data_IF_908086661046
#
_entry.id   IF_908086661046
#
_cell.length_a   1.000
_cell.length_b   1.000
_cell.length_c   1.000
_cell.angle_alpha   90.00
_cell.angle_beta   90.00
_cell.angle_gamma   90.00
#
_symmetry.space_group_name_H-M   'P 1'
#
loop_
_entity.id
_entity.type
_entity.pdbx_description
1 polymer ?
#
# COMPACT_ATOMS: atom_id res chain seq x y z
N UNK A 1 -6.50 -10.25 10.18
CA UNK A 1 -5.61 -10.53 10.63
C UNK A 1 -4.37 -9.33 9.83
N UNK A 2 -3.76 -8.79 10.63
CA UNK A 2 -3.23 -7.54 9.97
C UNK A 2 -1.22 -7.95 10.52
N UNK A 3 -0.65 -7.95 8.80
CA UNK A 3 0.50 -8.48 8.86
C UNK A 3 1.46 -7.21 8.80
N UNK A 4 2.84 -7.44 9.39
CA UNK A 4 3.60 -6.47 9.24
C UNK A 4 4.91 -6.60 8.55
N UNK A 5 5.54 -5.71 7.50
CA UNK A 5 6.69 -6.13 6.62
C UNK A 5 7.32 -5.32 7.01
N UNK A 6 8.53 -5.20 7.55
CA UNK A 6 9.49 -3.98 7.85
C UNK A 6 10.87 -5.17 6.71
N UNK A 7 11.85 -3.86 6.59
CA UNK A 7 12.72 -4.51 6.43
C UNK A 7 13.37 -5.75 6.69
N UNK A 8 13.77 -6.75 5.85
CA UNK A 8 14.55 -7.59 6.64
C UNK A 8 14.10 -8.75 7.26
N UNK A 9 12.61 -8.45 6.64
CA UNK A 9 11.32 -9.38 6.93
C UNK A 9 11.21 -10.30 5.88
N UNK A 10 10.84 -11.64 6.01
CA UNK A 10 10.13 -12.49 5.13
C UNK A 10 8.71 -11.77 4.71
N UNK A 11 7.99 -11.71 3.59
CA UNK A 11 6.65 -11.46 3.40
C UNK A 11 6.02 -12.70 2.91
N UNK A 12 5.16 -13.21 3.50
CA UNK A 12 4.77 -14.22 3.23
C UNK A 12 3.47 -14.18 2.26
N UNK A 13 3.29 -15.40 1.53
CA UNK A 13 2.36 -15.22 0.75
C UNK A 13 1.59 -16.61 0.27
N UNK A 14 0.82 -17.15 -0.35
CA UNK A 14 -0.10 -18.20 -0.55
C UNK A 14 0.60 -18.97 -1.77
N UNK A 15 1.64 -18.20 -2.57
CA UNK A 15 2.12 -18.60 -3.32
C UNK A 15 3.80 -18.69 -3.66
N UNK A 16 4.61 -18.97 -5.03
CA UNK A 16 5.52 -19.58 -4.93
C UNK A 16 6.85 -19.01 -4.12
N UNK A 17 7.91 -18.95 -3.45
CA UNK A 17 8.58 -18.15 -2.66
C UNK A 17 9.55 -17.38 -3.21
N UNK A 18 9.71 -17.73 -5.09
CA UNK A 18 10.55 -17.06 -5.52
C UNK A 18 9.63 -15.72 -6.30
N UNK A 19 8.09 -16.11 -6.46
CA UNK A 19 7.42 -14.64 -6.64
C UNK A 19 6.87 -13.62 -5.58
N UNK A 20 6.88 -14.22 -4.26
CA UNK A 20 6.71 -13.85 -2.71
C UNK A 20 8.22 -12.85 -2.44
N UNK A 21 9.58 -13.45 -2.73
CA UNK A 21 10.74 -12.69 -2.54
C UNK A 21 10.68 -11.58 -3.42
N UNK A 22 10.50 -11.75 -4.79
CA UNK A 22 10.19 -10.47 -5.81
C UNK A 22 9.27 -9.72 -5.36
N UNK A 23 8.14 -9.86 -5.09
CA UNK A 23 7.10 -9.16 -4.87
C UNK A 23 7.33 -7.98 -3.16
N UNK A 24 8.22 -8.70 -3.10
CA UNK A 24 8.36 -8.49 -1.04
C UNK A 24 9.47 -7.33 -1.49
N UNK A 25 10.71 -7.44 -2.24
CA UNK A 25 11.49 -6.07 -2.90
C UNK A 25 10.66 -5.16 -3.36
N UNK A 26 9.99 -5.06 -4.02
CA UNK A 26 9.03 -4.24 -5.16
C UNK A 26 8.44 -3.33 -4.23
N UNK A 27 7.62 -4.13 -2.79
CA UNK A 27 6.84 -3.50 -1.77
C UNK A 27 7.71 -2.19 -1.10
N UNK A 28 9.33 -3.02 -0.91
CA UNK A 28 9.66 -2.64 0.13
C UNK A 28 10.36 -1.22 -0.56
N UNK A 29 10.85 -1.45 -1.41
CA UNK A 29 11.41 0.31 -2.70
C UNK A 29 10.50 0.96 -3.00
N UNK A 30 8.93 0.38 -3.05
CA UNK A 30 7.87 1.34 -3.13
C UNK A 30 7.49 1.85 -1.97
N UNK A 31 7.69 1.28 -0.82
CA UNK A 31 6.98 1.74 0.16
C UNK A 31 8.15 3.00 1.31
N UNK A 32 9.53 2.69 0.76
CA UNK A 32 10.14 3.42 0.73
C UNK A 32 10.83 4.66 0.20
N UNK A 33 9.93 4.75 -1.36
CA UNK A 33 10.17 6.17 -2.02
C UNK A 33 8.76 6.60 -1.53
N UNK A 34 7.85 6.03 -0.72
CA UNK A 34 6.58 6.78 -0.01
C UNK A 34 6.78 7.30 1.12
N UNK A 35 8.08 6.62 1.94
CA UNK A 35 8.21 7.15 3.53
C UNK A 35 9.24 8.43 3.09
N UNK A 36 10.18 8.92 1.49
CA UNK A 36 10.73 9.97 1.53
C UNK A 36 9.77 10.92 1.42
N UNK A 37 8.83 10.47 0.37
CA UNK A 37 8.29 12.07 -0.34
C UNK A 37 6.80 12.86 0.96
N UNK A 38 6.37 11.63 1.74
CA UNK A 38 5.92 11.62 2.65
C UNK A 38 6.12 12.62 3.80
N UNK A 39 7.34 12.08 4.33
CA UNK A 39 8.15 12.78 6.11
C UNK A 39 7.32 12.47 7.26
N UNK A 40 7.38 13.23 7.67
CA UNK A 40 6.28 13.32 8.69
C UNK A 40 4.81 13.33 8.47
N UNK A 41 4.20 13.13 7.09
CA UNK A 41 3.26 13.56 7.27
C UNK A 41 2.35 11.94 6.98
N UNK A 42 3.68 11.44 7.03
CA UNK A 42 2.87 9.76 6.46
C UNK A 42 2.81 9.39 7.78
N UNK A 43 1.48 8.29 7.79
CA UNK A 43 0.35 7.82 8.96
C UNK A 43 1.15 6.49 8.63
N UNK A 44 0.77 5.78 7.46
CA UNK A 44 0.84 4.23 7.28
C UNK A 44 0.13 3.97 5.53
N UNK A 45 1.25 3.11 5.36
CA UNK A 45 0.82 2.63 4.10
C UNK A 45 0.74 0.79 3.63
N UNK A 46 -0.07 0.66 3.75
CA UNK A 46 -1.02 -0.73 3.94
C UNK A 46 -1.14 -1.80 2.67
N UNK A 47 -1.25 -2.52 2.58
CA UNK A 47 -1.35 -3.35 1.09
C UNK A 47 -2.67 -3.82 2.01
N UNK A 48 -3.51 -4.06 0.36
CA UNK A 48 -5.14 -4.49 1.03
C UNK A 48 -5.34 -5.19 -0.54
N UNK A 49 -6.34 -5.69 -0.57
CA UNK A 49 -7.04 -7.02 -1.89
C UNK A 49 -6.53 -8.02 -1.95
N UNK A 50 -6.59 -8.38 -3.21
CA UNK A 50 -5.96 -9.53 -3.67
C UNK A 50 -4.32 -10.20 -2.79
N UNK A 51 -3.53 -9.12 -3.31
CA UNK A 51 -2.11 -9.95 -2.99
C UNK A 51 -2.20 -9.77 -1.52
N UNK A 52 -2.79 -9.04 -0.69
CA UNK A 52 -3.28 -8.94 1.12
C UNK A 52 -3.50 -10.84 1.46
N UNK A 53 -4.43 -10.48 0.87
CA UNK A 53 -5.21 -11.88 0.83
C UNK A 53 -4.63 -13.11 0.60
N UNK A 54 -3.66 -13.51 -0.58
CA UNK A 54 -3.14 -14.12 -1.07
C UNK A 54 -3.86 -15.10 -2.64
N UNK A 55 -5.13 -13.76 -2.91
CA UNK A 55 -5.87 -14.54 -4.02
C UNK A 55 -5.69 -13.95 -5.44
N UNK A 56 -4.36 -13.45 -5.42
CA UNK A 56 -3.86 -12.90 -5.87
C UNK A 56 -3.95 -14.19 -7.84
N UNK A 57 -4.50 -13.12 -8.51
CA UNK A 57 -3.90 -13.45 -10.10
C UNK A 57 -2.66 -13.32 -10.52
N UNK A 58 -2.11 -13.49 -11.94
CA UNK A 58 -1.20 -13.27 -12.37
C UNK A 58 -0.88 -11.72 -12.86
N UNK A 59 -2.33 -11.38 -13.05
CA UNK A 59 -3.00 -9.98 -14.04
C UNK A 59 -3.21 -8.92 -12.51
N UNK A 60 -3.42 -9.52 -11.31
CA UNK A 60 -3.90 -8.58 -10.24
C UNK A 60 -3.02 -7.34 -9.88
N UNK A 61 -3.48 -6.46 -10.04
CA UNK A 61 -3.01 -5.26 -9.29
C UNK A 61 -2.44 -5.22 -7.93
N UNK A 62 -1.04 -4.54 -7.53
CA UNK A 62 -0.95 -4.52 -6.11
C UNK A 62 -1.65 -3.52 -5.77
N UNK A 63 -2.68 -3.25 -4.72
CA UNK A 63 -3.57 -2.43 -4.13
C UNK A 63 -2.76 -1.97 -2.88
N UNK A 64 -2.64 -0.57 -2.70
CA UNK A 64 -2.13 -0.19 -1.84
C UNK A 64 -2.67 1.49 -1.52
N UNK A 65 -2.65 1.51 -0.33
CA UNK A 65 -3.77 2.86 0.63
C UNK A 65 -2.44 3.29 1.44
N UNK A 66 -2.38 4.84 1.36
CA UNK A 66 -1.46 5.30 1.81
C UNK A 66 -2.31 6.56 3.34
N UNK A 67 -2.51 6.14 4.29
CA UNK A 67 -2.67 6.99 5.14
C UNK A 67 -1.90 8.35 5.34
N UNK A 68 -2.48 9.41 5.69
CA UNK A 68 -1.57 10.54 5.79
C UNK A 68 -2.01 12.00 6.46
N UNK A 69 -1.44 12.73 7.66
CA UNK A 69 -2.24 13.77 7.77
C UNK A 69 -2.17 14.81 6.64
N UNK A 70 -1.88 15.12 5.27
CA UNK A 70 -2.31 16.20 4.61
C UNK A 70 -4.13 16.16 4.03
N UNK A 71 -4.61 16.91 4.14
CA UNK A 71 -5.87 17.21 4.19
C UNK A 71 -6.62 16.88 2.52
N UNK A 72 -7.76 16.88 2.39
CA UNK A 72 -7.89 16.32 1.13
C UNK A 72 -7.50 17.18 -0.27
N UNK A 73 -8.10 18.62 -0.01
CA UNK A 73 -7.20 19.55 -0.85
C UNK A 73 -5.87 19.22 -1.28
N UNK A 74 -4.57 18.85 -0.24
CA UNK A 74 -3.34 18.70 -0.39
C UNK A 74 -3.37 17.41 -0.82
N UNK A 75 -3.74 16.42 -0.66
CA UNK A 75 -3.73 15.28 -1.31
C UNK A 75 -4.38 15.09 -3.19
N UNK A 76 -5.20 15.99 -3.11
CA UNK A 76 -5.46 16.93 -4.80
C UNK A 76 -4.42 17.08 -5.80
N UNK A 77 -3.30 18.14 -4.54
CA UNK A 77 -2.28 18.48 -5.43
C UNK A 77 -1.33 17.51 -5.53
N UNK A 78 -0.92 16.58 -4.66
CA UNK A 78 0.06 15.85 -4.60
C UNK A 78 0.28 14.38 -5.05
N UNK A 79 -1.28 13.91 -5.56
CA UNK A 79 -1.68 12.68 -6.13
C UNK A 79 -0.91 12.36 -7.44
N UNK A 80 -0.80 13.15 -8.13
CA UNK A 80 0.17 13.20 -9.38
C UNK A 80 1.23 12.47 -9.03
N UNK A 81 2.27 12.79 -8.26
CA UNK A 81 3.36 12.45 -7.95
C UNK A 81 3.65 10.87 -7.63
N UNK A 82 3.08 10.73 -6.78
CA UNK A 82 2.70 9.40 -6.00
C UNK A 82 2.84 8.21 -7.41
N UNK A 83 1.35 8.91 -8.33
CA UNK A 83 1.05 8.21 -9.71
C UNK A 83 2.48 7.61 -10.62
N UNK A 84 2.75 8.89 -10.89
CA UNK A 84 4.36 8.92 -11.25
C UNK A 84 5.51 8.02 -10.93
N UNK A 85 5.23 8.02 -9.32
CA UNK A 85 6.04 6.81 -8.89
C UNK A 85 5.17 5.22 -8.95
N UNK A 86 4.00 5.44 -9.11
CA UNK A 86 3.95 3.79 -9.01
C UNK A 86 4.20 3.73 -10.60
N UNK A 87 4.08 4.51 -11.59
CA UNK A 87 4.16 4.10 -12.81
C UNK A 87 5.70 4.08 -13.25
N UNK A 88 6.64 4.22 -12.51
CA UNK A 88 7.96 3.85 -12.33
C UNK A 88 7.92 2.35 -12.37
N UNK A 89 7.32 1.97 -10.95
CA UNK A 89 7.64 0.53 -10.83
C UNK A 89 6.65 -0.50 -11.91
N UNK A 90 5.67 0.13 -12.51
CA UNK A 90 5.42 -0.53 -13.81
C UNK A 90 6.48 -0.62 -14.87
N UNK A 91 6.76 0.66 -15.70
CA UNK A 91 7.76 0.50 -16.82
C UNK A 91 8.89 -0.47 -15.97
N UNK A 92 9.49 -0.16 -14.88
CA UNK A 92 10.76 -0.60 -14.64
C UNK A 92 10.44 -2.71 -14.25
N UNK A 93 9.84 -2.88 -13.40
CA UNK A 93 9.17 -4.30 -12.67
C UNK A 93 8.31 -5.24 -13.71
N UNK A 94 6.80 -4.08 -14.95
CA UNK A 94 5.91 -4.70 -15.27
C UNK A 94 5.22 -5.13 -13.65
N UNK A 95 4.93 -4.43 -12.88
CA UNK A 95 4.14 -4.60 -11.54
C UNK A 95 2.83 -3.33 -11.81
N UNK A 96 1.80 -3.44 -11.73
CA UNK A 96 0.58 -2.56 -11.54
C UNK A 96 0.22 -2.30 -10.39
N UNK A 97 0.71 -0.99 -10.03
CA UNK A 97 0.57 -0.65 -8.34
C UNK A 97 -0.62 0.72 -8.36
N UNK A 98 -1.97 -0.04 -7.57
CA UNK A 98 -2.82 0.52 -7.68
C UNK A 98 -2.85 1.39 -5.96
N UNK A 99 -2.89 3.20 -6.17
CA UNK A 99 -2.68 3.61 -4.79
C UNK A 99 -4.14 4.54 -4.54
N UNK A 100 -4.26 4.35 -3.47
CA UNK A 100 -5.36 5.44 -3.07
C UNK A 100 -4.30 5.69 -1.64
N UNK A 101 -4.97 7.34 -1.59
CA UNK A 101 -4.37 8.48 -0.24
C UNK A 101 -5.12 9.02 0.10
N UNK A 102 -5.58 8.45 1.29
CA UNK A 102 -6.86 9.12 2.23
C UNK A 102 -6.18 9.88 3.64
N UNK A 103 -6.85 10.90 3.77
CA UNK A 103 -6.23 10.81 4.97
C UNK A 103 -6.76 10.34 5.99
N UNK A 104 -5.72 10.20 7.22
CA UNK A 104 -6.58 9.40 8.28
C UNK A 104 -7.16 9.74 9.10
N UNK A 105 -8.16 10.87 9.35
CA UNK A 105 -9.36 11.13 10.29
C UNK A 105 -10.42 10.73 9.44
N UNK A 106 -10.28 11.29 7.77
CA UNK A 106 -11.75 10.54 6.98
C UNK A 106 -11.76 9.00 7.13
N UNK A 107 -10.60 8.24 6.92
CA UNK A 107 -10.63 6.86 7.37
C UNK A 107 -10.88 6.68 8.39
N UNK A 108 -10.48 7.05 9.43
CA UNK A 108 -11.22 6.23 10.91
C UNK A 108 -12.70 6.91 10.87
N UNK A 109 -13.20 8.08 10.50
CA UNK A 109 -14.55 8.47 10.52
C UNK A 109 -15.76 7.43 9.65
N UNK A 110 -15.17 6.52 8.28
CA UNK A 110 -15.97 5.92 7.77
C UNK A 110 -15.58 4.36 8.32
N UNK A 111 -14.09 4.44 8.77
CA UNK A 111 -14.44 2.96 9.51
C UNK A 111 -15.72 2.07 10.63
N UNK A 112 -15.90 1.53 10.23
CA UNK A 112 -17.23 0.85 10.63
C UNK A 112 -18.45 1.11 10.30
N UNK A 113 -18.66 1.84 9.25
CA UNK A 113 -19.62 1.95 8.55
C UNK A 113 -19.59 1.87 6.88
N UNK A 114 -18.57 1.71 6.19
CA UNK A 114 -18.34 1.47 5.13
C UNK A 114 -17.68 0.40 4.79
N UNK A 115 -18.06 -0.81 4.04
CA UNK A 115 -17.58 -2.15 3.46
C UNK A 115 -15.78 -2.40 3.39
N UNK A 116 -15.77 -1.06 2.39
CA UNK A 116 -14.32 -0.89 2.14
C UNK A 116 -13.49 -0.52 3.02
N UNK A 117 -13.95 0.41 3.84
CA UNK A 117 -12.47 0.76 4.97
C UNK A 117 -12.64 -0.15 6.05
N UNK A 118 -13.95 -1.20 6.56
CA UNK A 118 -13.67 -2.26 7.07
C UNK A 118 -12.86 -3.35 6.55
N UNK A 119 -12.72 -3.57 5.42
CA UNK A 119 -12.48 -4.98 4.46
C UNK A 119 -10.47 -4.07 4.35
N UNK A 120 -10.08 -3.39 3.96
CA UNK A 120 -8.77 -2.70 4.30
C UNK A 120 -8.06 -2.90 5.83
N UNK A 121 -8.84 -2.70 6.89
CA UNK A 121 -8.40 -2.70 8.38
C UNK A 121 -8.38 -4.17 8.51
N UNK A 122 -9.25 -4.97 8.08
CA UNK A 122 -9.09 -6.38 8.45
C UNK A 122 -8.18 -6.90 7.90
N UNK A 123 -8.27 -7.02 6.36
CA UNK A 123 -7.07 -7.42 5.66
C UNK A 123 -5.94 -7.08 5.00
N UNK A 124 -5.77 -5.31 5.63
CA UNK A 124 -4.34 -5.00 5.79
C UNK A 124 -3.46 -5.30 6.06
N UNK A 125 -2.01 -5.24 5.23
CA UNK A 125 -1.29 -5.89 5.56
C UNK A 125 -0.60 -4.62 5.98
N UNK A 126 0.34 -4.11 7.07
CA UNK A 126 1.15 -2.73 6.90
C UNK A 126 2.66 -3.05 7.05
N UNK A 127 2.78 -2.00 5.31
CA UNK A 127 4.26 -1.85 5.31
C UNK A 127 5.15 -0.78 5.82
N UNK A 128 3.99 -0.03 6.24
CA UNK A 128 4.83 0.92 7.20
C UNK A 128 4.28 1.66 7.61
N UNK A 129 4.05 2.36 9.04
CA UNK A 129 3.81 3.05 10.20
C UNK A 129 3.43 2.07 11.43
N UNK A 130 2.40 2.60 12.43
CA UNK A 130 2.10 1.26 13.77
C UNK A 130 1.03 1.03 13.34
#
# INVERSE_FOLDING_TARGET
MVYYIQVGYNFKMNWGESMNYAIGEILRDFTKRIEEYFGESLIKVLLYGSYARGDNKENSDIDIMILTTLSDKEITEIENDIYDIAYDFLMDYGVDISVIIKNEDIFKYWLGTLPFYNNVEKEGVVLSGK
#
